data_IF_413676120904
#
_entry.id   IF_413676120904
#
_cell.length_a   1.000
_cell.length_b   1.000
_cell.length_c   1.000
_cell.angle_alpha   90.00
_cell.angle_beta   90.00
_cell.angle_gamma   90.00
#
_symmetry.space_group_name_H-M   'P 1'
#
loop_
_entity.id
_entity.type
_entity.pdbx_description
1 polymer ?
#
# COMPACT_ATOMS: atom_id res chain seq x y z
N UNK A 1 -4.48 -11.31 -14.91
CA UNK A 1 -4.89 -9.91 -14.45
C UNK A 1 -6.71 -9.66 -14.97
N UNK A 2 -7.33 -9.83 -13.91
CA UNK A 2 -8.84 -9.39 -14.32
C UNK A 2 -8.57 -7.95 -13.87
N UNK A 3 -8.97 -6.91 -14.79
CA UNK A 3 -8.99 -5.54 -14.45
C UNK A 3 -10.54 -5.18 -14.24
N UNK A 4 -11.01 -4.34 -13.23
CA UNK A 4 -12.45 -3.60 -13.21
C UNK A 4 -12.13 -1.83 -13.48
N UNK A 5 -12.39 -1.38 -14.35
CA UNK A 5 -12.32 0.08 -14.55
C UNK A 5 -13.45 0.66 -13.69
N UNK A 6 -13.05 1.89 -13.35
CA UNK A 6 -13.75 3.10 -12.26
C UNK A 6 -13.67 4.31 -13.25
N UNK A 7 -14.96 4.45 -13.50
CA UNK A 7 -15.06 6.27 -13.48
C UNK A 7 -14.61 7.37 -12.42
N UNK A 8 -13.19 7.33 -11.93
CA UNK A 8 -12.80 8.27 -11.25
C UNK A 8 -12.43 9.65 -11.92
N UNK A 9 -13.11 10.61 -11.11
CA UNK A 9 -13.18 12.02 -11.32
C UNK A 9 -11.65 12.16 -11.70
N UNK A 10 -11.22 13.47 -12.76
CA UNK A 10 -9.96 13.81 -13.26
C UNK A 10 -9.16 14.84 -12.26
N UNK A 11 -10.09 15.91 -11.60
CA UNK A 11 -9.91 16.28 -10.41
C UNK A 11 -9.13 15.99 -8.73
N UNK A 12 -9.17 14.35 -9.21
CA UNK A 12 -8.79 13.36 -7.74
C UNK A 12 -7.86 12.89 -8.01
N UNK A 13 -6.79 13.68 -9.38
CA UNK A 13 -5.33 13.13 -9.54
C UNK A 13 -5.11 14.00 -10.65
N UNK A 14 -3.56 13.83 -10.59
CA UNK A 14 -2.65 14.82 -11.60
C UNK A 14 -2.28 14.09 -12.75
N UNK A 15 -2.99 14.21 -13.87
CA UNK A 15 -2.88 14.24 -15.76
C UNK A 15 -1.16 14.21 -16.11
N UNK A 16 -0.40 14.40 -15.29
CA UNK A 16 1.08 14.37 -15.71
C UNK A 16 1.63 13.14 -15.79
N UNK A 17 2.59 12.72 -17.03
CA UNK A 17 3.11 11.73 -17.10
C UNK A 17 4.59 11.98 -16.32
N UNK A 18 4.52 11.10 -15.69
CA UNK A 18 5.99 11.10 -14.47
C UNK A 18 6.90 10.08 -14.81
N UNK A 19 8.15 9.92 -14.57
CA UNK A 19 8.66 8.52 -14.08
C UNK A 19 8.31 8.08 -13.16
N UNK A 20 8.58 6.93 -13.49
CA UNK A 20 8.22 6.10 -12.10
C UNK A 20 9.37 5.32 -11.96
N UNK A 21 9.59 5.42 -10.84
CA UNK A 21 11.12 4.11 -10.03
C UNK A 21 10.77 3.66 -9.57
N UNK A 22 9.41 3.59 -9.08
CA UNK A 22 9.09 2.28 -7.73
C UNK A 22 7.72 2.22 -7.43
N UNK A 23 7.44 1.36 -6.81
CA UNK A 23 6.01 0.95 -6.18
C UNK A 23 5.76 0.42 -4.47
N UNK A 24 4.78 1.36 -4.44
CA UNK A 24 4.77 1.28 -2.82
C UNK A 24 3.57 0.48 -2.87
N UNK A 25 3.29 -0.27 -1.30
CA UNK A 25 2.10 -1.03 -1.41
C UNK A 25 1.68 -0.63 0.13
N UNK A 26 0.26 -0.50 0.28
CA UNK A 26 -0.56 0.15 1.18
C UNK A 26 -1.58 -1.03 1.16
N UNK A 27 -2.01 -0.56 2.42
CA UNK A 27 -3.64 -1.01 2.42
C UNK A 27 -4.56 0.10 3.12
N UNK A 28 -5.74 0.08 3.23
CA UNK A 28 -6.81 0.81 2.98
C UNK A 28 -7.47 0.67 4.68
N UNK A 29 -7.29 -0.20 5.47
CA UNK A 29 -7.76 -0.02 6.54
C UNK A 29 -9.26 0.52 6.48
N UNK A 30 -9.84 -0.54 5.91
CA UNK A 30 -11.49 -0.04 5.28
C UNK A 30 -12.23 -0.78 5.23
N UNK A 31 -11.54 -2.10 5.10
CA UNK A 31 -12.67 -3.63 4.98
C UNK A 31 -12.36 -3.95 3.56
N UNK A 32 -13.76 -5.09 3.48
CA UNK A 32 -14.17 -5.29 1.96
C UNK A 32 -14.80 -4.64 0.75
N UNK A 33 -14.78 -3.14 1.29
CA UNK A 33 -15.77 -2.22 0.41
C UNK A 33 -14.89 -1.00 -0.63
N UNK A 34 -13.98 -1.84 -1.35
CA UNK A 34 -13.48 -1.18 -2.80
C UNK A 34 -13.95 0.24 -2.83
N UNK A 35 -15.63 -0.39 -3.41
CA UNK A 35 -16.40 1.30 -3.78
C UNK A 35 -16.13 2.15 -2.32
N UNK A 36 -16.46 1.82 -1.24
CA UNK A 36 -16.26 2.78 -0.36
C UNK A 36 -15.14 3.65 0.27
N UNK A 37 -13.74 2.91 -0.51
CA UNK A 37 -12.89 3.50 -0.77
C UNK A 37 -13.05 4.73 -1.70
N UNK A 38 -13.09 4.59 -2.84
CA UNK A 38 -13.50 5.27 -4.19
C UNK A 38 -14.36 6.41 -3.61
N UNK A 39 -15.76 5.85 -3.53
CA UNK A 39 -16.29 6.99 -2.39
C UNK A 39 -15.68 8.26 -1.63
N UNK A 40 -14.78 7.76 -0.71
CA UNK A 40 -14.34 8.50 0.22
C UNK A 40 -13.59 9.31 -0.15
N UNK A 41 -12.74 8.83 -1.22
CA UNK A 41 -11.82 9.48 -1.92
C UNK A 41 -12.00 10.93 -2.70
N UNK A 42 -13.24 10.42 -3.43
CA UNK A 42 -14.06 11.37 -4.07
C UNK A 42 -14.57 12.75 -3.29
N UNK A 43 -15.13 12.34 -2.29
CA UNK A 43 -15.70 13.32 -1.13
C UNK A 43 -14.18 14.22 -0.61
N UNK A 44 -12.50 13.88 -1.08
CA UNK A 44 -12.00 14.79 -0.58
C UNK A 44 -11.57 15.24 -1.58
N UNK A 45 -10.97 16.81 -1.07
CA UNK A 45 -10.25 17.80 -2.21
C UNK A 45 -8.81 17.89 -2.57
N UNK A 46 -8.27 17.08 -0.83
CA UNK A 46 -6.86 16.64 -1.11
C UNK A 46 -6.12 15.50 -2.65
N UNK A 47 -7.19 15.19 -3.18
CA UNK A 47 -6.60 14.33 -4.45
C UNK A 47 -5.64 13.11 -3.76
N UNK A 48 -5.91 12.75 -2.75
CA UNK A 48 -5.74 11.46 -2.09
C UNK A 48 -6.15 10.08 -2.96
N UNK A 49 -5.16 9.49 -3.58
CA UNK A 49 -5.79 8.25 -4.40
C UNK A 49 -4.53 7.55 -4.31
N UNK A 50 -4.57 5.82 -4.85
CA UNK A 50 -3.79 4.93 -5.88
C UNK A 50 -4.70 4.65 -6.95
N UNK A 51 -3.80 4.58 -7.85
CA UNK A 51 -4.44 3.67 -9.39
C UNK A 51 -4.92 2.83 -9.48
N UNK A 52 -4.66 1.94 -8.09
CA UNK A 52 -5.52 0.58 -8.52
C UNK A 52 -5.81 -0.01 -6.83
N UNK A 53 -6.57 -0.16 -6.76
CA UNK A 53 -7.25 -1.31 -5.19
C UNK A 53 -7.35 -2.92 -5.46
N UNK A 54 -6.69 -3.55 -4.36
CA UNK A 54 -7.08 -4.84 -4.37
C UNK A 54 -8.04 -5.74 -4.48
N UNK A 55 -9.10 -5.98 -3.92
CA UNK A 55 -9.97 -6.43 -3.32
C UNK A 55 -9.66 -7.79 -2.70
N UNK A 56 -10.18 -8.05 -2.03
CA UNK A 56 -10.27 -9.16 -0.78
C UNK A 56 -10.45 -10.55 -2.11
N UNK A 57 -11.34 -10.51 -3.02
CA UNK A 57 -11.28 -11.55 -3.95
C UNK A 57 -10.22 -12.40 -4.83
N UNK A 58 -9.44 -10.94 -5.37
CA UNK A 58 -8.29 -10.61 -6.08
C UNK A 58 -8.49 -9.82 -6.97
N UNK A 59 -10.07 -9.02 -7.38
CA UNK A 59 -10.40 -7.78 -8.17
C UNK A 59 -9.22 -6.74 -8.05
N UNK A 60 -8.69 -6.62 -9.16
CA UNK A 60 -8.03 -5.71 -9.48
C UNK A 60 -8.67 -4.51 -10.24
N UNK A 61 -8.87 -3.38 -9.30
CA UNK A 61 -10.16 -2.19 -9.44
C UNK A 61 -8.62 -0.84 -10.07
N UNK A 62 -9.18 -0.48 -11.40
CA UNK A 62 -8.15 0.34 -11.84
C UNK A 62 -9.06 1.95 -11.60
N UNK A 63 -8.68 3.19 -11.00
CA UNK A 63 -9.00 3.93 -11.11
C UNK A 63 -8.57 5.48 -12.30
N UNK A 64 -6.99 4.96 -12.28
CA UNK A 64 -6.64 5.95 -13.56
C UNK A 64 -4.92 5.49 -14.01
N UNK A 65 -4.73 6.00 -14.67
CA UNK A 65 -3.74 5.52 -15.19
C UNK A 65 -2.21 5.56 -14.69
N UNK A 66 -1.74 4.45 -13.94
CA UNK A 66 -0.29 4.76 -13.37
C UNK A 66 1.03 5.44 -13.76
N UNK A 67 0.99 5.54 -15.10
CA UNK A 67 1.54 7.06 -15.52
C UNK A 67 1.41 8.55 -14.94
N UNK A 68 0.60 8.11 -14.29
CA UNK A 68 -0.34 9.76 -13.69
C UNK A 68 0.30 9.74 -12.01
N UNK A 69 -0.25 10.15 -11.32
CA UNK A 69 0.18 10.22 -10.11
C UNK A 69 -0.90 11.12 -8.92
N UNK A 70 -1.00 10.95 -7.77
CA UNK A 70 -2.19 10.93 -6.66
C UNK A 70 -0.99 11.39 -5.57
N UNK A 71 -1.67 11.95 -4.68
CA UNK A 71 -1.09 11.97 -3.07
C UNK A 71 -1.33 10.96 -2.93
N UNK A 72 -0.47 10.01 -1.85
CA UNK A 72 -0.46 8.58 -1.06
C UNK A 72 0.26 8.58 -0.14
N UNK A 73 1.53 9.25 0.17
CA UNK A 73 2.46 9.03 0.89
C UNK A 73 2.22 9.43 2.18
N UNK A 74 1.77 11.27 2.04
CA UNK A 74 1.49 12.00 3.25
C UNK A 74 2.85 11.85 4.35
N UNK A 75 4.06 12.26 3.50
CA UNK A 75 5.49 12.47 4.35
C UNK A 75 5.20 13.83 4.61
N UNK A 76 5.66 13.61 5.91
CA UNK A 76 5.66 15.31 6.75
C UNK A 76 7.35 15.92 6.55
N UNK A 77 6.96 16.91 6.69
CA UNK A 77 9.25 17.47 6.49
C UNK A 77 9.75 16.31 8.05
N UNK A 78 9.32 16.52 9.34
CA UNK A 78 9.84 15.97 10.26
C UNK A 78 10.83 14.43 9.84
N UNK A 79 10.01 13.56 8.79
CA UNK A 79 10.18 12.34 8.62
C UNK A 79 11.44 12.70 7.54
N UNK A 80 11.28 13.24 6.70
CA UNK A 80 13.06 14.08 5.95
C UNK A 80 14.12 14.41 7.31
N UNK A 81 13.51 15.18 7.71
CA UNK A 81 14.59 15.75 8.37
C UNK A 81 15.03 14.76 9.09
N UNK A 82 14.91 13.78 9.76
CA UNK A 82 15.29 12.90 10.33
C UNK A 82 16.43 11.84 9.45
N UNK A 83 16.49 12.20 8.73
CA UNK A 83 17.42 11.42 7.93
C UNK A 83 18.18 12.54 6.55
N UNK A 84 18.27 13.74 7.16
CA UNK A 84 18.77 14.92 6.53
C UNK A 84 18.99 14.76 5.21
N UNK A 85 17.43 14.90 4.74
CA UNK A 85 16.98 14.67 3.40
C UNK A 85 15.76 16.25 3.34
N UNK A 86 15.84 16.36 2.22
CA UNK A 86 14.94 17.70 1.92
C UNK A 86 13.75 16.78 1.83
N UNK A 87 12.50 17.80 2.24
CA UNK A 87 11.08 17.56 1.68
C UNK A 87 10.71 17.34 0.49
N UNK A 88 10.77 16.22 0.24
CA UNK A 88 10.85 15.93 -1.48
C UNK A 88 9.22 14.93 -1.74
N UNK A 89 8.23 14.72 -0.50
CA UNK A 89 6.94 14.36 -0.06
C UNK A 89 6.35 14.68 -1.79
N UNK A 90 5.92 15.54 -2.46
CA UNK A 90 5.30 15.47 -3.86
C UNK A 90 5.73 14.51 -4.77
N UNK A 91 7.21 15.31 -4.85
CA UNK A 91 8.51 14.25 -5.65
C UNK A 91 7.84 12.64 -5.58
N UNK A 92 8.28 12.05 -4.12
CA UNK A 92 7.71 10.86 -3.99
C UNK A 92 6.69 10.80 -4.19
N UNK A 93 5.59 11.18 -4.38
CA UNK A 93 4.13 10.82 -4.86
C UNK A 93 3.98 10.84 -6.33
N UNK A 94 5.51 11.21 -7.00
CA UNK A 94 4.99 11.51 -8.51
C UNK A 94 6.15 10.36 -9.16
N UNK A 95 7.06 9.74 -8.22
CA UNK A 95 8.33 8.50 -9.07
C UNK A 95 7.16 7.54 -8.22
N UNK A 96 6.48 7.37 -7.40
CA UNK A 96 6.40 5.80 -7.14
C UNK A 96 4.46 5.87 -7.55
N UNK A 97 4.32 4.66 -7.42
CA UNK A 97 3.23 4.05 -7.98
C UNK A 97 2.74 3.43 -6.54
N UNK A 98 1.83 3.98 -6.38
CA UNK A 98 0.51 2.97 -4.91
C UNK A 98 -0.24 2.28 -5.20
N UNK A 99 -0.16 1.21 -5.01
CA UNK A 99 -0.96 0.03 -4.70
C UNK A 99 -1.81 -0.51 -3.38
N UNK A 100 -3.05 -0.42 -3.25
CA UNK A 100 -3.87 -0.59 -2.09
C UNK A 100 -4.52 -2.05 -2.04
N UNK A 101 -4.07 -2.34 -1.12
CA UNK A 101 -4.86 -4.49 -0.63
C UNK A 101 -5.76 -4.04 0.46
N UNK A 102 -6.77 -4.17 0.00
CA UNK A 102 -8.45 -4.12 0.89
C UNK A 102 -7.89 -5.16 2.16
N UNK A 103 -8.20 -4.08 3.68
CA UNK A 103 -7.57 -4.78 4.82
C UNK A 103 -8.01 -3.99 5.63
N UNK A 104 -8.91 -4.64 6.70
CA UNK A 104 -8.59 -3.98 8.02
C UNK A 104 -7.32 -3.81 9.01
N UNK A 105 -6.45 -4.18 8.31
CA UNK A 105 -5.35 -3.37 9.14
C UNK A 105 -5.00 -4.29 10.21
N UNK A 106 -4.74 -3.76 11.65
CA UNK A 106 -4.49 -3.87 12.86
C UNK A 106 -5.68 -4.10 13.48
N UNK A 107 -5.57 -4.79 14.52
CA UNK A 107 -6.95 -5.89 14.98
C UNK A 107 -6.86 -5.41 16.73
N UNK A 108 -7.66 -4.96 17.04
CA UNK A 108 -7.87 -5.43 18.71
C UNK A 108 -8.36 -6.74 18.98
N UNK A 109 -7.94 -7.09 19.86
CA UNK A 109 -8.92 -8.39 20.74
C UNK A 109 -9.89 -8.26 22.08
N UNK A 110 -11.11 -8.56 21.85
CA UNK A 110 -11.91 -8.50 23.18
C UNK A 110 -12.58 -9.57 23.43
N UNK A 111 -12.83 -10.85 24.05
CA UNK A 111 -13.29 -12.02 24.74
C UNK A 111 -12.99 -13.51 23.88
N UNK A 112 -11.59 -12.36 23.21
CA UNK A 112 -11.02 -13.80 22.05
C UNK A 112 -11.46 -13.99 20.45
N UNK A 113 -12.21 -12.69 20.56
CA UNK A 113 -12.64 -12.30 19.27
C UNK A 113 -11.92 -10.52 18.92
N UNK A 114 -11.54 -10.69 17.43
CA UNK A 114 -11.10 -9.93 17.10
C UNK A 114 -11.36 -8.70 15.97
N UNK A 115 -10.92 -7.65 16.42
CA UNK A 115 -12.39 -6.54 15.70
C UNK A 115 -11.24 -5.16 15.00
N UNK A 116 -11.72 -4.50 14.27
CA UNK A 116 -11.35 -3.58 13.35
C UNK A 116 -11.07 -2.45 14.27
N UNK A 117 -10.43 -0.99 13.93
CA UNK A 117 -10.32 0.22 14.30
C UNK A 117 -11.79 0.61 14.48
N UNK A 118 -12.96 0.51 13.10
CA UNK A 118 -14.65 0.59 13.40
C UNK A 118 -15.50 -0.45 14.17
N UNK A 119 -14.82 -1.10 14.41
CA UNK A 119 -15.66 -2.34 15.54
C UNK A 119 -16.37 -3.69 14.79
N UNK A 120 -15.42 -3.65 13.70
CA UNK A 120 -15.83 -4.71 13.18
C UNK A 120 -15.41 -6.29 13.47
N UNK A 121 -15.84 -7.03 13.52
CA UNK A 121 -15.38 -8.08 13.68
C UNK A 121 -15.01 -9.18 13.04
N UNK A 122 -13.50 -9.38 12.89
CA UNK A 122 -12.71 -10.18 11.95
C UNK A 122 -12.86 -12.01 12.14
N UNK A 123 -12.79 -12.59 11.45
CA UNK A 123 -13.01 -13.80 11.73
C UNK A 123 -11.57 -14.34 11.92
N UNK A 124 -11.31 -15.35 13.08
CA UNK A 124 -9.88 -15.73 13.16
C UNK A 124 -9.08 -16.35 12.47
N UNK A 125 -9.95 -17.04 10.84
CA UNK A 125 -9.31 -17.52 9.91
C UNK A 125 -8.29 -16.54 8.99
N UNK A 126 -9.12 -15.24 9.11
CA UNK A 126 -8.40 -14.18 8.52
C UNK A 126 -7.31 -13.56 9.00
N UNK A 127 -7.21 -13.82 10.21
CA UNK A 127 -5.83 -12.98 11.40
C UNK A 127 -4.86 -13.64 11.41
N UNK A 128 -3.65 -13.05 11.15
CA UNK A 128 -2.33 -13.38 11.32
C UNK A 128 -1.57 -12.05 12.91
N UNK A 129 -1.22 -13.20 13.99
CA UNK A 129 -0.38 -13.02 14.89
C UNK A 129 1.07 -12.70 14.57
N UNK A 130 1.40 -11.55 15.19
CA UNK A 130 3.07 -11.48 15.33
C UNK A 130 3.10 -11.33 16.78
N UNK A 131 4.07 -12.42 17.19
CA UNK A 131 4.66 -12.49 18.67
C UNK A 131 5.54 -11.11 19.29
N UNK A 132 6.23 -10.23 18.41
CA UNK A 132 6.51 -9.54 18.55
C UNK A 132 5.83 -8.01 18.07
N UNK A 133 5.08 -7.69 18.51
CA UNK A 133 4.03 -6.39 17.47
C UNK A 133 4.37 -5.89 16.77
N UNK A 134 4.05 -5.91 15.69
CA UNK A 134 4.31 -5.03 14.45
C UNK A 134 3.48 -3.50 14.37
N UNK A 135 4.16 -2.46 14.66
CA UNK A 135 3.59 -0.97 14.62
C UNK A 135 2.43 -0.90 15.96
N UNK A 136 2.51 -1.48 17.11
CA UNK A 136 1.52 -1.30 17.74
C UNK A 136 0.37 -2.61 18.01
N UNK A 137 0.28 -3.20 17.36
CA UNK A 137 -0.44 -4.13 16.85
C UNK A 137 0.06 -5.74 17.00
N UNK A 138 -0.91 -7.06 17.48
CA UNK A 138 -0.37 -7.94 18.11
C UNK A 138 -0.55 -8.89 16.77
N UNK A 139 -2.09 -8.37 16.51
CA UNK A 139 -3.37 -9.01 15.54
C UNK A 139 -3.30 -7.78 14.03
N UNK A 140 -3.26 -8.67 12.84
CA UNK A 140 -3.89 -8.12 11.54
C UNK A 140 -4.27 -9.12 10.98
N UNK A 141 -5.53 -8.04 9.87
CA UNK A 141 -5.91 -9.16 9.02
C UNK A 141 -4.74 -9.34 7.97
N UNK A 142 -5.25 -10.78 7.78
CA UNK A 142 -4.25 -11.00 6.64
C UNK A 142 -4.66 -10.84 5.23
N UNK A 143 -3.42 -10.76 4.16
CA UNK A 143 -4.23 -10.66 2.94
C UNK A 143 -4.51 -12.10 2.37
N UNK A 144 -5.15 -11.85 1.67
CA UNK A 144 -5.74 -12.80 0.70
C UNK A 144 -4.52 -13.84 0.17
N UNK A 145 -4.75 -15.17 -0.39
CA UNK A 145 -4.09 -15.61 -1.42
C UNK A 145 -4.33 -14.71 -3.16
N UNK A 146 -5.56 -14.49 -3.37
CA UNK A 146 -5.96 -13.91 -4.25
C UNK A 146 -5.45 -12.42 -4.73
N UNK A 147 -5.68 -11.55 -3.51
CA UNK A 147 -4.54 -10.59 -3.43
C UNK A 147 -3.28 -10.79 -4.09
N UNK A 148 -2.58 -11.47 -3.04
CA UNK A 148 -1.14 -11.67 -3.14
C UNK A 148 -0.95 -12.63 -4.73
N UNK A 149 -1.44 -12.98 -5.46
CA UNK A 149 -1.85 -13.62 -6.56
C UNK A 149 -1.80 -12.45 -7.64
N UNK A 150 -2.52 -11.56 -7.65
CA UNK A 150 -2.98 -10.03 -8.55
C UNK A 150 -2.50 -9.38 -8.06
N UNK A 151 -1.30 -9.14 -6.97
CA UNK A 151 -0.18 -8.29 -6.81
C UNK A 151 0.69 -8.93 -7.20
N UNK A 152 0.99 -9.75 -7.47
CA UNK A 152 1.99 -10.47 -8.06
C UNK A 152 2.25 -10.07 -9.61
N UNK A 153 1.06 -10.55 -10.32
CA UNK A 153 1.11 -10.30 -12.00
C UNK A 153 1.20 -8.56 -12.04
N UNK A 154 0.65 -7.93 -11.17
CA UNK A 154 0.72 -6.06 -11.22
C UNK A 154 2.09 -5.72 -11.08
N UNK A 155 2.82 -6.42 -9.95
CA UNK A 155 4.57 -5.92 -9.68
C UNK A 155 5.21 -6.62 -11.14
N UNK A 156 5.28 -7.71 -11.45
CA UNK A 156 5.89 -8.19 -12.64
C UNK A 156 5.31 -7.08 -14.27
N UNK A 157 4.36 -7.20 -14.36
CA UNK A 157 3.62 -5.80 -15.41
C UNK A 157 4.28 -4.68 -15.11
N UNK A 158 4.06 -4.35 -14.15
CA UNK A 158 5.16 -2.30 -14.04
C UNK A 158 6.38 -2.66 -13.80
N UNK A 159 7.12 -4.17 -12.91
CA UNK A 159 8.73 -4.82 -13.56
C UNK A 159 8.91 -4.06 -14.82
N UNK A 160 7.84 -4.66 -15.81
CA UNK A 160 8.60 -4.68 -17.13
C UNK A 160 8.07 -3.18 -17.68
N UNK A 161 6.89 -2.79 -17.45
CA UNK A 161 7.08 -1.76 -18.23
C UNK A 161 7.87 -0.46 -18.08
N UNK A 162 7.99 -0.20 -16.81
CA UNK A 162 8.75 0.92 -16.09
C UNK A 162 10.03 0.58 -16.09
N UNK A 163 10.50 -0.47 -16.12
CA UNK A 163 11.67 -1.07 -15.85
C UNK A 163 12.27 -1.21 -14.03
N UNK A 164 11.46 -1.34 -13.52
CA UNK A 164 10.97 -1.17 -11.68
C UNK A 164 11.71 -2.41 -11.71
N UNK A 165 12.79 -2.21 -10.58
CA UNK A 165 13.50 -2.98 -9.39
C UNK A 165 12.56 -4.10 -8.63
N UNK A 166 12.44 -5.04 -8.96
CA UNK A 166 11.79 -6.11 -8.11
C UNK A 166 12.17 -7.17 -6.90
N UNK A 167 13.85 -6.64 -6.71
CA UNK A 167 13.93 -7.34 -5.58
C UNK A 167 13.73 -7.29 -4.77
N UNK A 168 13.57 -8.01 -3.75
CA UNK A 168 13.11 -7.96 -2.35
C UNK A 168 14.00 -7.13 -1.39
N UNK A 169 13.71 -6.28 -0.50
CA UNK A 169 14.76 -5.47 -0.48
C UNK A 169 15.21 -5.84 1.30
N UNK A 170 14.62 -6.98 1.67
CA UNK A 170 14.84 -7.65 3.25
C UNK A 170 13.64 -6.77 4.01
N UNK A 171 13.88 -7.09 5.76
CA UNK A 171 13.09 -6.21 6.41
C UNK A 171 12.87 -4.78 6.60
N UNK A 172 14.64 -4.22 5.97
CA UNK A 172 14.21 -2.77 5.99
C UNK A 172 13.13 -1.94 5.63
N UNK A 173 12.09 -3.00 4.42
CA UNK A 173 10.79 -3.05 3.71
C UNK A 173 10.07 -2.17 4.58
N UNK A 174 9.74 -2.85 5.73
CA UNK A 174 9.14 -2.42 6.91
C UNK A 174 9.34 -1.58 8.19
N UNK A 175 10.77 -0.93 7.71
CA UNK A 175 11.02 0.21 8.69
C UNK A 175 11.23 1.60 7.76
N UNK A 176 10.79 2.75 8.58
CA UNK A 176 10.97 4.01 7.76
C UNK A 176 12.35 4.57 7.96
N UNK A 177 13.01 4.01 6.26
CA UNK A 177 14.30 4.70 6.87
C UNK A 177 14.56 5.14 5.29
N UNK A 178 16.07 5.83 5.13
CA UNK A 178 16.65 6.61 4.15
C UNK A 178 16.77 6.10 3.03
N UNK A 179 16.87 5.12 2.55
CA UNK A 179 16.75 4.64 1.30
C UNK A 179 15.29 4.90 0.69
N UNK A 180 14.39 4.45 1.07
CA UNK A 180 12.62 4.90 0.72
C UNK A 180 12.63 6.11 0.30
N UNK A 181 13.02 6.78 1.55
CA UNK A 181 13.01 8.49 1.50
C UNK A 181 13.90 9.11 0.75
N UNK A 182 14.50 9.09 0.07
CA UNK A 182 15.55 9.36 -0.78
C UNK A 182 15.17 9.40 -2.08
N UNK A 183 14.31 8.03 -2.05
CA UNK A 183 14.15 7.88 -3.52
C UNK A 183 14.47 6.77 -4.53
N UNK A 184 15.03 5.57 -3.73
CA UNK A 184 15.61 4.43 -4.50
C UNK A 184 14.36 3.51 -4.84
N UNK A 185 15.06 3.07 -6.26
CA UNK A 185 13.75 2.51 -7.11
C UNK A 185 13.82 1.24 -6.81
N UNK A 186 12.05 0.41 -6.87
CA UNK A 186 12.02 -0.75 -6.61
C UNK A 186 10.43 -0.65 -6.10
N UNK A 187 10.46 -1.86 -5.02
CA UNK A 187 8.82 -1.99 -4.05
C UNK A 187 9.48 -1.38 -2.59
N UNK A 188 8.72 -0.75 -2.00
CA UNK A 188 8.96 -0.32 -0.57
C UNK A 188 7.16 -0.86 -0.08
N UNK A 189 7.18 -0.26 1.17
CA UNK A 189 5.50 -0.18 1.82
C UNK A 189 5.69 0.81 2.67
N UNK A 190 4.64 1.20 3.00
CA UNK A 190 4.18 2.26 3.08
C UNK A 190 5.11 2.76 4.91
N UNK A 191 5.03 2.08 5.28
CA UNK A 191 5.77 2.26 6.63
C UNK A 191 7.26 2.21 6.37
N UNK A 192 8.05 2.42 5.01
CA UNK A 192 9.15 2.38 4.63
C UNK A 192 9.41 4.42 4.70
N UNK A 193 8.14 4.94 4.90
CA UNK A 193 8.22 6.12 4.54
C UNK A 193 8.05 7.00 5.38
N UNK A 194 7.01 6.20 6.36
CA UNK A 194 6.31 6.99 7.47
C UNK A 194 6.94 6.06 9.06
N UNK A 195 6.74 6.66 10.05
CA UNK A 195 7.15 5.87 11.53
C UNK A 195 5.71 5.41 11.96
N UNK A 196 4.66 6.01 11.91
CA UNK A 196 3.23 6.23 12.74
C UNK A 196 2.31 5.35 11.48
N UNK A 197 2.41 4.58 10.39
CA UNK A 197 1.82 3.99 9.79
C UNK A 197 2.43 2.40 9.85
N UNK A 198 1.36 1.95 9.73
CA UNK A 198 1.40 0.15 9.73
C UNK A 198 0.88 -0.52 8.66
N UNK A 199 1.00 0.06 7.23
CA UNK A 199 0.63 -0.34 6.19
C UNK A 199 1.94 -0.54 5.65
N UNK A 200 2.03 -1.83 4.69
CA UNK A 200 1.87 -3.43 4.71
C UNK A 200 2.38 -3.88 5.80
N UNK A 201 1.59 -4.45 6.89
CA UNK A 201 2.37 -5.27 7.65
C UNK A 201 3.05 -6.54 6.97
N UNK A 202 4.09 -7.65 7.45
CA UNK A 202 4.89 -8.46 7.04
C UNK A 202 4.36 -9.35 6.72
N UNK A 203 3.46 -9.59 6.34
CA UNK A 203 2.71 -11.28 6.18
C UNK A 203 3.51 -12.28 5.81
N UNK A 204 4.03 -13.10 6.17
CA UNK A 204 4.63 -14.61 6.01
C UNK A 204 4.41 -14.75 4.10
N UNK A 205 3.30 -14.59 3.83
CA UNK A 205 2.67 -15.15 1.67
C UNK A 205 3.33 -13.96 1.52
N UNK A 206 3.04 -12.51 1.69
CA UNK A 206 3.34 -11.85 1.35
C UNK A 206 4.73 -11.74 0.78
N UNK A 207 5.97 -11.83 2.08
CA UNK A 207 7.21 -11.90 2.28
C UNK A 207 7.77 -13.00 0.90
N UNK A 208 7.29 -14.33 0.89
CA UNK A 208 7.57 -15.40 0.46
C UNK A 208 7.12 -15.03 -1.03
N UNK A 209 6.17 -14.13 -1.47
CA UNK A 209 6.06 -13.54 -2.75
C UNK A 209 7.58 -12.71 -3.38
N UNK A 210 7.18 -11.70 -2.66
CA UNK A 210 8.09 -10.93 -3.04
C UNK A 210 9.90 -11.41 -3.17
N UNK A 211 10.37 -12.34 -2.49
CA UNK A 211 11.34 -12.90 -2.77
C UNK A 211 11.43 -13.61 -4.06
N UNK A 212 10.33 -14.37 -4.41
CA UNK A 212 10.19 -15.08 -5.51
C UNK A 212 9.59 -14.12 -7.15
N UNK A 213 9.98 -13.03 -6.95
CA UNK A 213 10.05 -11.78 -8.11
C UNK A 213 11.55 -11.83 -9.16
N UNK A 214 12.39 -12.24 -8.22
CA UNK A 214 13.80 -12.62 -8.50
C UNK A 214 14.27 -13.62 -8.80
#
# INVERSE_FOLDING_TARGET
MKIISHDFPEDQYYREVTKKKGIVLHHTVSGDSVLGDIEWWKSTAERVATPIIIARDGGIHQLYSSQYWAHHLGIKQEHFKRFELPALNTQRNKEFIGIELDSWGGLTTKNGKFYSFSGQEVKKENVTFYEKAFRGYQYFEKYTTAQITSLRELLEYWGERYAIPLDYKGPIMFECNKRALSGESGIWAHVSFRPDKSDVHPQKELIDMLKALA
#
